data_IF_057125910777
#
_entry.id   IF_057125910777
#
_cell.length_a   1.000
_cell.length_b   1.000
_cell.length_c   1.000
_cell.angle_alpha   90.00
_cell.angle_beta   90.00
_cell.angle_gamma   90.00
#
_symmetry.space_group_name_H-M   'P 1'
#
loop_
_entity.id
_entity.type
_entity.pdbx_description
1 polymer ?
#
# COMPACT_ATOMS: atom_id res chain seq x y z
N UNK A 1 -0.06 19.26 -22.29
CA UNK A 1 1.29 17.91 -21.52
C UNK A 1 1.87 16.77 -22.28
N UNK A 2 3.18 16.63 -22.81
CA UNK A 2 3.83 15.96 -23.20
C UNK A 2 4.02 14.32 -22.80
N UNK A 3 3.75 13.66 -23.35
CA UNK A 3 3.24 12.36 -23.50
C UNK A 3 4.84 11.72 -22.67
N UNK A 4 5.35 11.70 -21.62
CA UNK A 4 6.54 11.25 -20.67
C UNK A 4 6.69 9.82 -20.84
N UNK A 5 7.75 9.22 -21.05
CA UNK A 5 7.96 7.92 -21.41
C UNK A 5 8.06 7.01 -19.76
N UNK A 6 7.50 5.66 -20.20
CA UNK A 6 7.81 4.92 -19.22
C UNK A 6 8.82 4.94 -18.74
N UNK A 7 8.99 4.99 -17.21
CA UNK A 7 10.28 5.36 -16.46
C UNK A 7 10.70 6.58 -16.39
N UNK A 8 10.05 7.26 -17.10
CA UNK A 8 10.44 9.23 -16.64
C UNK A 8 10.16 9.49 -15.33
N UNK A 9 10.99 10.61 -14.65
CA UNK A 9 11.34 11.03 -13.50
C UNK A 9 11.43 12.42 -13.28
N UNK A 10 10.66 12.99 -12.30
CA UNK A 10 10.58 14.53 -12.17
C UNK A 10 10.87 14.82 -10.67
N UNK A 11 12.00 15.08 -9.98
CA UNK A 11 12.40 15.07 -8.36
C UNK A 11 12.00 16.28 -8.60
N UNK A 12 11.68 17.31 -7.10
CA UNK A 12 11.65 18.57 -6.54
C UNK A 12 12.39 18.36 -5.02
N UNK A 13 13.13 19.15 -5.09
CA UNK A 13 13.36 19.41 -3.49
C UNK A 13 13.25 20.42 -3.10
N UNK A 14 12.06 20.62 -1.93
CA UNK A 14 11.79 22.12 -1.54
C UNK A 14 13.78 22.72 -0.18
N UNK A 15 14.08 23.62 -0.47
CA UNK A 15 14.59 24.27 0.40
C UNK A 15 14.30 24.72 2.00
N UNK A 16 12.95 24.28 2.30
CA UNK A 16 12.57 24.52 3.12
C UNK A 16 11.35 23.32 3.75
N UNK A 17 12.31 23.02 5.03
CA UNK A 17 11.18 21.69 5.42
C UNK A 17 11.95 20.51 5.14
N UNK A 18 13.00 20.33 3.93
CA UNK A 18 14.16 18.87 3.79
C UNK A 18 12.74 17.90 3.00
N UNK A 19 11.80 18.35 2.56
CA UNK A 19 10.99 17.22 2.02
C UNK A 19 11.45 17.13 0.40
N UNK A 20 11.40 15.90 -0.17
CA UNK A 20 11.55 15.95 -1.51
C UNK A 20 10.83 15.13 -2.49
N UNK A 21 9.82 15.89 -3.66
CA UNK A 21 8.80 15.02 -4.00
C UNK A 21 9.78 14.19 -5.67
N UNK A 22 9.36 12.99 -5.31
CA UNK A 22 9.46 12.28 -6.40
C UNK A 22 8.13 11.84 -7.34
N UNK A 23 8.03 12.12 -8.80
CA UNK A 23 6.81 11.96 -8.83
C UNK A 23 7.51 10.79 -10.82
N UNK A 24 7.19 9.40 -10.46
CA UNK A 24 7.85 8.74 -11.84
C UNK A 24 6.24 8.08 -12.60
N UNK A 25 6.53 8.42 -13.71
CA UNK A 25 5.78 7.41 -14.70
C UNK A 25 5.96 6.08 -14.92
N UNK A 26 5.20 5.06 -14.57
CA UNK A 26 4.98 3.87 -15.17
C UNK A 26 3.26 3.36 -15.66
N UNK A 27 2.47 2.44 -15.63
CA UNK A 27 1.85 2.45 -15.94
C UNK A 27 0.46 3.59 -16.00
N UNK A 28 0.38 4.53 -14.41
CA UNK A 28 0.22 5.34 -13.96
C UNK A 28 0.91 6.27 -13.21
N UNK A 29 0.87 7.68 -13.58
CA UNK A 29 1.56 8.21 -12.69
C UNK A 29 1.51 8.86 -10.79
N UNK A 30 3.04 8.03 -10.44
CA UNK A 30 2.72 7.63 -9.04
C UNK A 30 3.65 9.42 -8.56
N UNK A 31 3.08 9.62 -7.43
CA UNK A 31 3.98 10.87 -6.63
C UNK A 31 4.31 10.42 -5.37
N UNK A 32 5.25 10.46 -4.79
CA UNK A 32 5.74 10.11 -3.40
C UNK A 32 6.39 11.59 -3.00
N UNK A 33 6.70 11.49 -1.82
CA UNK A 33 7.15 12.38 -0.87
C UNK A 33 7.60 12.18 0.01
N UNK A 34 9.03 12.24 0.32
CA UNK A 34 10.03 11.26 1.41
C UNK A 34 11.08 12.70 1.79
N UNK A 35 11.07 12.67 3.16
CA UNK A 35 12.43 13.98 4.27
C UNK A 35 13.64 12.89 4.39
N UNK A 36 13.89 11.39 3.80
CA UNK A 36 15.04 11.31 3.95
C UNK A 36 15.67 10.39 2.55
N UNK A 37 15.05 10.25 1.26
CA UNK A 37 15.42 10.47 -0.11
C UNK A 37 15.35 11.74 -0.33
N UNK A 38 16.36 12.79 -0.86
CA UNK A 38 16.23 13.54 -1.74
C UNK A 38 16.46 13.66 -3.19
N UNK A 39 17.89 13.92 -3.78
CA UNK A 39 18.26 13.43 -5.05
C UNK A 39 19.04 11.71 -4.93
N UNK A 40 18.27 10.92 -4.71
CA UNK A 40 18.34 9.24 -4.57
C UNK A 40 18.73 8.78 -5.85
N UNK A 41 19.55 7.94 -5.90
CA UNK A 41 20.23 6.83 -7.12
C UNK A 41 18.45 5.97 -7.91
N UNK A 42 18.80 6.23 -9.10
CA UNK A 42 17.94 6.14 -10.01
C UNK A 42 18.10 4.11 -10.34
N UNK A 43 17.66 3.29 -9.55
CA UNK A 43 17.77 2.08 -10.12
C UNK A 43 16.67 1.27 -10.95
N UNK A 44 17.26 -0.06 -11.48
CA UNK A 44 16.74 -0.72 -12.86
C UNK A 44 15.19 -1.79 -12.10
N UNK A 45 14.22 -1.43 -12.50
CA UNK A 45 13.53 -2.65 -11.71
C UNK A 45 12.33 -2.97 -13.46
N UNK A 46 12.34 -4.36 -12.92
CA UNK A 46 11.81 -5.64 -13.66
C UNK A 46 10.28 -5.21 -14.23
N UNK A 47 9.28 -4.95 -14.49
CA UNK A 47 7.91 -4.34 -14.31
C UNK A 47 7.67 -4.84 -15.82
N UNK A 48 5.94 -5.88 -15.42
CA UNK A 48 5.17 -5.95 -16.77
C UNK A 48 4.57 -5.15 -17.85
N UNK A 49 4.91 -5.10 -19.01
CA UNK A 49 4.21 -4.26 -19.86
C UNK A 49 3.32 -5.04 -20.66
N UNK A 50 1.96 -4.66 -20.56
CA UNK A 50 0.82 -5.17 -21.06
C UNK A 50 0.81 -4.88 -22.75
N UNK A 51 1.36 -3.67 -23.03
CA UNK A 51 1.86 -3.12 -24.32
C UNK A 51 2.79 -3.84 -24.99
N UNK A 52 3.57 -4.59 -24.46
CA UNK A 52 4.54 -5.56 -24.97
C UNK A 52 4.58 -6.68 -24.98
N UNK A 53 3.90 -7.40 -23.94
CA UNK A 53 3.22 -8.29 -23.70
C UNK A 53 4.59 -9.21 -22.85
N UNK A 54 5.69 -8.36 -22.86
CA UNK A 54 6.70 -8.70 -21.84
C UNK A 54 7.33 -7.84 -20.79
N UNK A 55 8.38 -8.29 -19.98
CA UNK A 55 8.74 -7.56 -18.75
C UNK A 55 10.15 -6.92 -19.03
N UNK A 56 9.99 -5.52 -19.13
CA UNK A 56 10.84 -4.68 -19.41
C UNK A 56 11.36 -3.85 -17.90
N UNK A 57 12.42 -3.46 -18.29
CA UNK A 57 13.48 -2.62 -17.66
C UNK A 57 12.82 -1.25 -17.31
N UNK A 58 13.25 -0.64 -16.41
CA UNK A 58 12.55 0.31 -15.89
C UNK A 58 13.02 0.96 -15.48
N UNK A 59 13.73 2.32 -14.87
CA UNK A 59 14.33 3.34 -14.63
C UNK A 59 13.30 3.65 -13.43
N UNK A 60 13.42 3.37 -12.22
CA UNK A 60 12.54 4.08 -11.04
C UNK A 60 13.89 4.57 -10.19
N UNK A 61 13.13 5.83 -8.89
CA UNK A 61 13.50 6.23 -8.37
C UNK A 61 13.70 5.56 -7.11
N UNK A 62 14.63 5.99 -6.02
CA UNK A 62 15.29 5.12 -4.94
C UNK A 62 14.24 5.59 -3.66
N UNK A 63 13.48 6.64 -4.17
CA UNK A 63 12.55 7.31 -3.13
C UNK A 63 11.22 5.80 -3.08
N UNK A 64 10.33 5.50 -4.23
CA UNK A 64 9.51 4.55 -4.65
C UNK A 64 10.38 3.50 -4.22
N UNK A 65 11.42 2.85 -4.25
CA UNK A 65 12.01 1.55 -3.96
C UNK A 65 11.67 1.47 -2.35
N UNK A 66 12.49 2.80 -1.40
CA UNK A 66 12.34 3.20 -0.15
C UNK A 66 11.18 2.16 0.20
N UNK A 67 9.79 3.19 -0.42
CA UNK A 67 8.78 3.21 0.40
C UNK A 67 7.99 1.83 -0.15
N UNK A 68 8.11 1.26 -1.52
CA UNK A 68 7.51 -0.09 -1.37
C UNK A 68 8.13 -1.35 -0.54
N UNK A 69 9.47 -1.12 -0.04
CA UNK A 69 10.34 -2.30 0.35
C UNK A 69 9.74 -1.98 2.27
N UNK A 70 9.01 -1.00 2.77
CA UNK A 70 8.22 -0.15 3.87
C UNK A 70 6.90 -0.48 4.29
N UNK A 71 6.38 -0.39 2.61
CA UNK A 71 5.08 -0.60 2.31
C UNK A 71 4.86 -1.91 2.91
N UNK A 72 3.15 -2.64 3.34
CA UNK A 72 2.82 -3.51 4.04
C UNK A 72 2.74 -4.06 5.31
N UNK A 73 3.43 -2.86 6.01
CA UNK A 73 3.65 -3.53 7.46
C UNK A 73 1.93 -3.42 8.20
N UNK A 74 1.34 -2.44 7.63
CA UNK A 74 -0.07 -2.28 8.29
C UNK A 74 -0.90 -3.28 7.43
N UNK A 75 -1.04 -4.41 6.55
CA UNK A 75 -1.21 -5.56 6.13
C UNK A 75 -1.22 -6.30 6.88
N UNK A 76 0.36 -6.69 7.02
CA UNK A 76 0.79 -7.68 7.87
C UNK A 76 0.07 -7.54 9.69
N UNK A 77 -0.28 -6.62 9.88
CA UNK A 77 -0.40 -6.22 11.02
C UNK A 77 -2.39 -6.65 11.24
N UNK A 78 -3.00 -6.00 10.01
CA UNK A 78 -4.42 -6.71 9.65
C UNK A 78 -4.70 -7.99 9.35
N UNK A 79 -3.94 -8.75 8.97
CA UNK A 79 -4.19 -10.26 8.68
C UNK A 79 -3.83 -10.74 10.23
N UNK A 80 -2.44 -10.30 11.15
CA UNK A 80 -2.28 -10.90 12.18
C UNK A 80 -3.64 -10.73 13.49
N UNK A 81 -3.99 -9.34 13.02
CA UNK A 81 -5.60 -9.01 13.75
C UNK A 81 -6.64 -10.03 13.50
N UNK A 82 -7.03 -10.22 12.34
CA UNK A 82 -7.66 -11.19 11.77
C UNK A 82 -7.56 -12.75 12.53
N UNK A 83 -6.15 -13.21 12.30
CA UNK A 83 -6.40 -14.67 13.04
C UNK A 83 -6.24 -14.78 14.56
N UNK A 84 -5.51 -13.50 15.19
CA UNK A 84 -6.25 -13.17 16.44
C UNK A 84 -6.60 -12.47 16.95
N UNK A 85 -8.02 -12.29 16.70
CA UNK A 85 -9.50 -11.44 17.35
C UNK A 85 -9.31 -11.67 18.82
N UNK A 86 -9.20 -10.45 19.56
CA UNK A 86 -9.42 -10.07 20.58
C UNK A 86 -11.16 -9.82 19.92
N UNK A 87 -12.11 -9.96 21.00
CA UNK A 87 -13.92 -9.89 21.10
C UNK A 87 -13.72 -8.55 21.30
N UNK A 88 -14.29 -7.29 20.19
CA UNK A 88 -13.45 -6.13 20.82
C UNK A 88 -14.67 -5.07 20.60
N UNK A 89 -16.31 -6.05 20.07
CA UNK A 89 -17.44 -5.02 20.10
C UNK A 89 -18.27 -5.30 21.39
N UNK A 90 -17.81 -3.93 22.19
CA UNK A 90 -18.58 -3.82 23.82
C UNK A 90 -19.80 -3.21 23.46
N UNK A 91 -21.08 -3.62 24.65
CA UNK A 91 -22.34 -3.44 24.42
C UNK A 91 -22.28 -1.88 23.62
N UNK A 92 -21.92 -1.18 23.70
CA UNK A 92 -21.76 0.22 23.69
C UNK A 92 -21.70 0.40 22.09
N UNK A 93 -20.51 -0.22 21.27
CA UNK A 93 -20.80 -0.08 20.17
C UNK A 93 -21.41 -0.99 19.81
N UNK A 94 -22.12 -2.33 19.46
CA UNK A 94 -22.89 -2.68 18.92
C UNK A 94 -24.41 -1.33 18.89
N UNK A 95 -24.55 -1.02 19.81
CA UNK A 95 -25.58 -0.34 20.20
C UNK A 95 -25.62 0.87 19.29
N UNK A 96 -24.48 1.49 18.92
CA UNK A 96 -23.62 2.74 18.03
C UNK A 96 -24.25 1.90 16.97
N UNK A 97 -23.87 0.92 16.20
CA UNK A 97 -23.82 0.25 14.81
C UNK A 97 -25.37 -0.17 14.64
N UNK A 98 -26.01 -0.32 15.71
CA UNK A 98 -27.67 -0.72 15.46
C UNK A 98 -27.55 -1.89 15.36
N UNK A 99 -26.63 -3.24 16.04
CA UNK A 99 -27.12 -4.61 15.24
C UNK A 99 -26.96 -5.69 16.46
N UNK A 100 -27.87 -6.40 16.48
CA UNK A 100 -28.80 -7.19 18.20
C UNK A 100 -27.62 -7.95 18.08
N UNK A 101 -27.27 -8.32 19.53
CA UNK A 101 -27.00 -9.56 20.04
C UNK A 101 -26.62 -10.67 19.18
N UNK A 102 -28.20 -11.55 18.88
CA UNK A 102 -27.73 -12.28 17.88
C UNK A 102 -27.32 -12.72 16.41
N UNK A 103 -27.35 -11.51 15.81
CA UNK A 103 -26.94 -10.86 14.65
C UNK A 103 -25.00 -11.05 14.93
N UNK A 104 -25.14 -10.57 16.16
CA UNK A 104 -23.44 -10.34 16.51
C UNK A 104 -23.09 -11.75 16.52
N UNK A 105 -23.51 -12.20 17.56
CA UNK A 105 -23.46 -13.73 18.09
C UNK A 105 -23.24 -15.24 16.72
N UNK A 106 -24.18 -14.35 15.42
CA UNK A 106 -24.30 -15.47 13.95
C UNK A 106 -22.71 -14.46 13.56
N UNK A 107 -22.33 -13.73 13.56
CA UNK A 107 -21.26 -12.99 13.03
C UNK A 107 -19.72 -13.83 13.54
N UNK A 108 -19.79 -13.55 14.97
CA UNK A 108 -18.89 -14.38 15.87
C UNK A 108 -18.71 -15.94 15.27
N UNK A 109 -19.53 -16.89 14.70
CA UNK A 109 -19.55 -17.84 14.33
C UNK A 109 -19.04 -17.92 13.12
N UNK A 110 -19.49 -17.26 12.45
CA UNK A 110 -19.26 -17.30 10.36
C UNK A 110 -17.28 -16.98 10.71
N UNK A 111 -16.85 -15.77 11.55
CA UNK A 111 -15.71 -15.66 11.24
C UNK A 111 -14.53 -16.51 11.76
N UNK A 112 -15.18 -17.72 12.69
CA UNK A 112 -14.18 -18.81 13.52
C UNK A 112 -14.32 -19.90 12.18
N UNK A 113 -15.19 -20.45 11.23
CA UNK A 113 -15.05 -21.11 10.45
C UNK A 113 -14.23 -20.71 8.96
N UNK A 114 -14.09 -19.39 8.59
CA UNK A 114 -13.16 -18.66 7.27
C UNK A 114 -11.77 -19.04 7.78
N UNK A 115 -11.30 -19.35 8.84
CA UNK A 115 -9.88 -19.80 9.22
C UNK A 115 -9.50 -21.11 8.42
N UNK A 116 -10.37 -22.21 8.59
CA UNK A 116 -10.03 -23.10 8.39
C UNK A 116 -9.68 -23.58 6.47
N UNK A 117 -10.16 -22.75 6.03
CA UNK A 117 -10.26 -22.95 4.81
C UNK A 117 -9.35 -22.00 3.65
N UNK A 118 -7.99 -21.86 4.51
CA UNK A 118 -6.90 -21.08 3.53
C UNK A 118 -5.61 -22.36 4.31
N UNK A 119 -5.55 -23.46 4.51
CA UNK A 119 -4.44 -24.08 4.92
C UNK A 119 -4.52 -25.06 3.59
#
# INVERSE_FOLDING_TARGET
MRKDERGSTDIKVTEVGDVALARWKDNNLVTVASTQVSTGETNAVSRWSSSREERIEVECPQAILEYNRHMGGVDKLDFIMSLYQIPAMTKKLRHIHGVNDDEWAKLRRDSSVNCESFV
#
